data_IF_278468013917
#
_entry.id   IF_278468013917
#
_cell.length_a   1.000
_cell.length_b   1.000
_cell.length_c   1.000
_cell.angle_alpha   90.00
_cell.angle_beta   90.00
_cell.angle_gamma   90.00
#
_symmetry.space_group_name_H-M   'P 1'
#
loop_
_entity.id
_entity.type
_entity.pdbx_description
1 polymer ?
#
# COMPACT_ATOMS: atom_id res chain seq x y z
N UNK A 1 18.80 -12.03 16.18
CA UNK A 1 19.70 -11.69 15.00
C UNK A 1 19.01 -12.63 13.78
N UNK A 2 18.06 -12.43 13.53
CA UNK A 2 17.08 -13.66 11.96
C UNK A 2 18.08 -13.52 10.99
N UNK A 3 18.07 -14.87 10.73
CA UNK A 3 19.03 -15.18 9.65
C UNK A 3 18.76 -14.01 8.19
N UNK A 4 19.19 -13.52 7.46
CA UNK A 4 19.06 -12.72 6.58
C UNK A 4 18.38 -13.87 5.20
N UNK A 5 17.50 -13.30 4.62
CA UNK A 5 16.63 -13.98 3.47
C UNK A 5 18.15 -14.48 2.59
N UNK A 6 18.60 -15.96 2.10
CA UNK A 6 19.17 -16.15 0.97
C UNK A 6 18.81 -15.59 -0.07
N UNK A 7 18.44 -14.22 -0.48
CA UNK A 7 18.29 -13.48 -1.56
C UNK A 7 18.99 -14.04 -2.82
N UNK A 8 18.27 -15.21 -3.73
CA UNK A 8 19.00 -15.25 -4.82
C UNK A 8 19.30 -14.01 -5.81
N UNK A 9 21.27 -14.05 -5.81
CA UNK A 9 21.46 -13.02 -6.20
C UNK A 9 21.49 -12.34 -7.52
N UNK A 10 21.07 -13.58 -8.59
CA UNK A 10 20.66 -12.94 -9.72
C UNK A 10 19.19 -12.05 -9.54
N UNK A 11 18.20 -12.55 -8.84
CA UNK A 11 17.00 -11.54 -8.69
C UNK A 11 17.26 -9.89 -7.80
N UNK A 12 18.39 -9.82 -6.85
CA UNK A 12 19.07 -8.75 -6.68
C UNK A 12 19.92 -8.12 -8.06
N UNK A 13 20.24 -8.32 -8.42
CA UNK A 13 20.96 -8.08 -9.67
C UNK A 13 20.24 -7.76 -10.79
N UNK A 14 18.92 -8.43 -10.94
CA UNK A 14 17.77 -8.20 -12.29
C UNK A 14 17.16 -6.92 -11.74
N UNK A 15 17.03 -6.68 -10.01
CA UNK A 15 16.30 -5.98 -9.67
C UNK A 15 17.14 -4.31 -9.52
N UNK A 16 18.42 -4.63 -9.04
CA UNK A 16 19.09 -3.92 -9.59
C UNK A 16 19.46 -2.99 -10.71
N UNK A 17 19.58 -4.27 -11.49
CA UNK A 17 19.83 -3.63 -13.53
C UNK A 17 18.48 -2.66 -13.60
N UNK A 18 17.30 -3.20 -13.26
CA UNK A 18 16.14 -3.08 -13.98
C UNK A 18 16.12 -1.25 -13.28
N UNK A 19 16.74 -0.94 -11.72
CA UNK A 19 16.69 0.26 -11.38
C UNK A 19 17.57 1.27 -12.13
N UNK A 20 18.96 0.67 -11.83
CA UNK A 20 20.33 1.16 -12.92
C UNK A 20 19.82 1.65 -14.15
N UNK A 21 18.94 0.74 -14.94
CA UNK A 21 18.59 0.92 -16.54
C UNK A 21 18.36 2.21 -16.97
N UNK A 22 17.78 3.06 -16.24
CA UNK A 22 17.69 4.73 -16.82
C UNK A 22 18.86 5.51 -16.30
N UNK A 23 19.43 5.12 -14.89
CA UNK A 23 20.73 5.45 -14.59
C UNK A 23 21.77 5.14 -15.82
N UNK A 24 22.55 4.26 -15.92
CA UNK A 24 23.49 3.46 -16.78
C UNK A 24 22.97 3.94 -18.33
N UNK A 25 21.92 3.72 -19.04
CA UNK A 25 21.08 4.36 -19.98
C UNK A 25 21.59 5.97 -20.55
N UNK A 26 21.46 6.65 -18.87
CA UNK A 26 21.60 7.95 -19.40
C UNK A 26 23.04 8.38 -19.41
N UNK A 27 23.69 7.81 -18.24
CA UNK A 27 24.96 7.98 -18.42
C UNK A 27 25.86 7.67 -19.37
N UNK A 28 25.87 6.63 -19.87
CA UNK A 28 26.23 5.67 -21.11
C UNK A 28 25.91 6.51 -22.26
N UNK A 29 25.04 6.90 -22.50
CA UNK A 29 24.22 8.29 -23.73
C UNK A 29 25.25 9.58 -23.09
N UNK A 30 25.09 10.14 -22.12
CA UNK A 30 26.27 11.26 -21.57
C UNK A 30 27.48 10.92 -22.10
N UNK A 31 28.17 9.96 -21.51
CA UNK A 31 29.48 9.44 -21.92
C UNK A 31 29.99 9.16 -23.18
N UNK A 32 29.04 8.69 -24.05
CA UNK A 32 28.88 8.25 -25.72
C UNK A 32 29.15 10.16 -26.04
N UNK A 33 28.21 10.65 -25.87
CA UNK A 33 28.35 12.30 -26.19
C UNK A 33 28.79 13.05 -25.82
N UNK A 34 29.39 12.57 -24.75
CA UNK A 34 30.54 13.13 -24.11
C UNK A 34 31.74 13.23 -24.65
N UNK A 35 32.17 12.13 -25.37
CA UNK A 35 33.22 11.03 -26.00
C UNK A 35 33.16 11.86 -27.41
N UNK A 36 32.15 11.75 -28.08
CA UNK A 36 31.91 12.19 -29.49
C UNK A 36 32.10 14.11 -29.31
N UNK A 37 31.71 14.75 -28.71
CA UNK A 37 32.11 16.18 -28.83
C UNK A 37 33.54 16.76 -28.26
N UNK A 38 34.57 15.67 -27.40
CA UNK A 38 35.65 16.03 -26.74
C UNK A 38 36.39 15.85 -28.05
N UNK A 39 35.90 14.91 -28.96
CA UNK A 39 36.23 14.48 -30.19
C UNK A 39 36.74 15.41 -31.63
N UNK A 40 35.82 16.62 -31.30
CA UNK A 40 35.43 17.83 -32.00
C UNK A 40 36.58 19.14 -31.18
N UNK A 41 37.29 18.37 -30.47
CA UNK A 41 37.68 19.54 -29.74
C UNK A 41 37.46 21.26 -29.21
N UNK A 42 36.02 21.42 -29.20
CA UNK A 42 36.02 22.73 -28.58
C UNK A 42 34.82 22.95 -27.28
N UNK A 43 35.75 22.83 -26.32
CA UNK A 43 35.04 22.71 -25.15
C UNK A 43 33.43 23.76 -24.68
N UNK A 44 33.97 24.75 -25.66
CA UNK A 44 32.09 25.65 -25.40
C UNK A 44 31.39 24.81 -25.89
N UNK A 45 31.52 23.96 -27.10
CA UNK A 45 30.40 23.56 -27.52
C UNK A 45 29.92 21.90 -26.92
N UNK A 46 31.21 21.44 -26.12
CA UNK A 46 30.73 20.74 -25.22
C UNK A 46 29.56 21.33 -23.94
N UNK A 47 29.95 21.97 -23.69
CA UNK A 47 29.50 22.90 -22.53
C UNK A 47 27.90 23.18 -22.78
N UNK A 48 27.63 23.67 -23.80
CA UNK A 48 26.82 24.78 -24.65
C UNK A 48 25.66 23.04 -24.38
N UNK A 49 26.22 22.14 -25.21
CA UNK A 49 25.26 20.89 -25.60
C UNK A 49 24.86 20.12 -24.13
N UNK A 50 25.41 19.83 -23.19
CA UNK A 50 25.28 19.77 -21.84
C UNK A 50 24.17 20.32 -20.94
N UNK A 51 24.38 21.93 -21.21
CA UNK A 51 23.34 22.29 -20.84
C UNK A 51 22.00 23.15 -21.41
N UNK A 52 22.93 23.37 -22.85
CA UNK A 52 21.45 23.68 -23.90
C UNK A 52 20.28 22.37 -23.55
N UNK A 53 20.94 21.35 -23.96
CA UNK A 53 20.06 19.91 -24.57
C UNK A 53 18.74 19.87 -23.22
N UNK A 54 19.49 20.05 -21.63
CA UNK A 54 18.48 19.84 -20.73
C UNK A 54 17.49 20.58 -21.14
N UNK A 55 18.05 22.22 -21.05
CA UNK A 55 17.45 23.14 -21.37
C UNK A 55 15.98 23.05 -22.33
N UNK A 56 16.19 22.79 -23.27
CA UNK A 56 15.54 22.62 -24.65
C UNK A 56 14.45 21.41 -24.03
N UNK A 57 14.92 20.37 -23.55
CA UNK A 57 14.06 19.74 -23.04
C UNK A 57 12.94 20.19 -21.82
N UNK A 58 13.63 20.88 -21.36
CA UNK A 58 12.57 21.03 -20.29
C UNK A 58 11.66 22.41 -20.57
N UNK A 59 12.18 23.30 -21.69
CA UNK A 59 11.45 24.50 -22.42
C UNK A 59 10.39 23.75 -23.06
N UNK A 60 10.62 22.77 -23.67
CA UNK A 60 9.08 22.05 -24.96
C UNK A 60 7.98 21.64 -23.71
N UNK A 61 7.04 22.11 -23.06
CA UNK A 61 6.04 21.32 -22.50
C UNK A 61 5.95 20.01 -22.71
N UNK A 62 5.94 19.59 -24.04
CA UNK A 62 5.58 17.91 -23.80
C UNK A 62 6.28 17.07 -23.71
N UNK A 63 7.79 17.26 -23.64
CA UNK A 63 9.01 16.37 -23.38
C UNK A 63 9.12 16.57 -21.69
N UNK A 64 9.01 17.68 -21.48
CA UNK A 64 8.65 17.99 -19.87
C UNK A 64 7.82 16.98 -19.14
N UNK A 65 6.87 17.13 -19.31
CA UNK A 65 5.67 16.23 -19.10
C UNK A 65 5.60 14.79 -19.48
N UNK A 66 6.52 14.37 -20.44
CA UNK A 66 7.26 12.75 -20.76
C UNK A 66 8.13 12.70 -19.48
N UNK A 67 9.22 13.18 -19.82
CA UNK A 67 10.04 13.31 -18.11
C UNK A 67 9.53 13.41 -17.09
N UNK A 68 9.02 14.11 -16.39
CA UNK A 68 8.33 14.36 -15.48
C UNK A 68 7.49 12.84 -15.09
N UNK A 69 6.74 12.45 -16.04
CA UNK A 69 6.02 10.90 -15.77
C UNK A 69 6.80 9.58 -15.68
N UNK A 70 8.44 9.69 -16.39
CA UNK A 70 9.26 8.83 -16.31
C UNK A 70 9.36 8.88 -14.95
N UNK A 71 9.71 9.96 -14.11
CA UNK A 71 10.79 10.54 -13.12
C UNK A 71 9.99 9.68 -11.65
N UNK A 72 8.65 10.21 -12.16
CA UNK A 72 7.16 9.44 -11.19
C UNK A 72 7.24 8.06 -10.73
N UNK A 73 7.20 7.26 -12.43
CA UNK A 73 7.41 5.82 -12.13
C UNK A 73 8.56 5.42 -11.46
N UNK A 74 9.94 6.18 -11.30
CA UNK A 74 10.93 5.55 -10.66
C UNK A 74 10.80 5.75 -9.04
N UNK A 75 9.57 6.67 -8.66
CA UNK A 75 9.82 7.46 -7.26
C UNK A 75 8.70 6.49 -6.80
N UNK A 76 7.86 6.02 -7.37
CA UNK A 76 6.51 5.61 -7.15
C UNK A 76 7.19 3.77 -6.68
N UNK A 77 7.79 3.19 -7.97
CA UNK A 77 8.29 1.50 -7.77
C UNK A 77 9.26 1.87 -6.71
N UNK A 78 9.88 2.67 -5.76
CA UNK A 78 10.36 3.16 -4.74
C UNK A 78 9.98 3.39 -3.98
N UNK A 79 8.73 3.86 -3.68
CA UNK A 79 7.48 4.09 -2.29
C UNK A 79 6.98 2.91 -2.60
N UNK A 80 6.44 2.37 -3.30
CA UNK A 80 5.78 1.15 -3.19
C UNK A 80 6.88 -0.55 -2.45
N UNK A 81 8.26 -0.20 -3.15
CA UNK A 81 8.72 -1.45 -2.17
C UNK A 81 9.27 -0.98 -1.16
N UNK A 82 9.39 0.47 -0.34
CA UNK A 82 9.09 1.12 0.67
C UNK A 82 8.04 0.67 1.70
N UNK A 83 7.08 1.17 0.85
CA UNK A 83 5.84 0.57 1.78
C UNK A 83 5.43 -1.07 2.09
N UNK A 84 5.95 -1.94 0.69
CA UNK A 84 5.70 -2.82 1.27
C UNK A 84 6.85 -3.56 2.08
N UNK A 85 7.80 -2.64 2.54
CA UNK A 85 8.92 -2.98 3.36
C UNK A 85 8.72 -2.99 4.50
N UNK A 86 8.29 -1.92 4.83
CA UNK A 86 7.45 -1.17 5.88
C UNK A 86 6.10 -2.13 6.27
N UNK A 87 5.24 -1.80 5.65
CA UNK A 87 4.08 -2.65 6.15
C UNK A 87 4.06 -4.39 6.57
N UNK A 88 5.01 -4.80 6.17
CA UNK A 88 5.45 -6.93 6.51
C UNK A 88 4.01 -7.23 6.54
N UNK A 89 2.79 -7.12 6.07
CA UNK A 89 1.68 -7.78 6.35
C UNK A 89 1.68 -8.57 5.23
N UNK A 90 1.48 -10.04 5.23
CA UNK A 90 1.16 -11.46 4.93
C UNK A 90 1.71 -11.22 3.49
N UNK A 91 2.70 -10.74 3.04
CA UNK A 91 3.61 -10.79 1.72
C UNK A 91 4.85 -11.38 1.84
N UNK A 92 5.43 -11.22 2.90
CA UNK A 92 6.64 -11.96 2.78
C UNK A 92 6.76 -13.37 3.14
N UNK A 93 7.33 -14.12 1.96
CA UNK A 93 6.92 -15.98 2.35
C UNK A 93 8.14 -15.93 3.92
N UNK A 94 8.12 -17.32 4.19
CA UNK A 94 8.44 -17.70 5.30
C UNK A 94 10.07 -16.94 5.58
N UNK A 95 10.88 -17.22 4.16
CA UNK A 95 12.03 -17.14 3.62
C UNK A 95 12.87 -15.35 3.82
N UNK A 96 11.57 -14.54 3.71
CA UNK A 96 11.76 -13.35 3.55
C UNK A 96 12.34 -12.48 2.59
N UNK A 97 11.13 -13.11 1.41
CA UNK A 97 11.08 -12.75 0.16
C UNK A 97 10.47 -11.63 -0.31
N UNK A 98 10.77 -10.41 -1.34
CA UNK A 98 9.36 -9.18 -1.23
C UNK A 98 9.41 -9.40 -3.12
N UNK A 99 7.86 -9.16 -3.36
CA UNK A 99 7.67 -8.85 -4.55
C UNK A 99 8.37 -8.27 -5.04
N UNK A 100 8.91 -8.28 -6.07
CA UNK A 100 9.56 -7.97 -7.58
C UNK A 100 9.14 -7.03 -8.29
N UNK A 101 9.34 -5.56 -7.86
CA UNK A 101 8.80 -4.69 -8.82
C UNK A 101 9.40 -4.91 -10.28
N UNK A 102 9.14 -4.94 -11.55
CA UNK A 102 10.08 -4.97 -12.35
C UNK A 102 10.25 -3.75 -13.45
N UNK A 103 8.72 -3.56 -14.12
CA UNK A 103 8.93 -2.15 -14.69
C UNK A 103 7.33 -1.44 -14.35
N UNK A 104 7.74 -0.22 -14.65
CA UNK A 104 6.53 0.75 -14.48
C UNK A 104 6.25 1.84 -15.54
N UNK A 105 5.10 1.75 -16.04
CA UNK A 105 4.96 2.34 -17.28
C UNK A 105 3.73 3.68 -16.99
N UNK A 106 3.98 4.97 -17.81
CA UNK A 106 3.11 5.90 -17.49
C UNK A 106 1.63 5.80 -17.94
N UNK A 107 0.80 5.90 -17.19
CA UNK A 107 -0.95 6.14 -17.87
C UNK A 107 -1.38 7.18 -17.86
N UNK A 108 -2.62 7.68 -18.29
CA UNK A 108 -3.34 8.49 -18.56
C UNK A 108 -3.84 9.19 -16.95
N UNK A 109 -4.00 8.36 -16.08
CA UNK A 109 -4.73 8.57 -14.65
C UNK A 109 -3.61 8.62 -13.87
N UNK A 110 -2.35 8.49 -14.03
CA UNK A 110 -0.99 8.28 -13.13
C UNK A 110 -0.05 7.02 -13.80
N UNK A 111 0.12 6.03 -13.41
CA UNK A 111 0.99 5.47 -13.63
C UNK A 111 0.48 3.51 -13.20
N UNK A 112 0.82 2.71 -14.00
CA UNK A 112 1.08 1.31 -13.91
C UNK A 112 2.30 -0.10 -13.65
N UNK A 113 2.24 -0.05 -12.48
CA UNK A 113 3.55 -1.04 -11.99
C UNK A 113 3.34 -2.62 -11.87
N UNK A 114 4.42 -2.82 -12.82
CA UNK A 114 3.83 -4.37 -12.97
C UNK A 114 5.00 -4.96 -11.62
N UNK A 115 3.99 -6.02 -11.19
CA UNK A 115 4.97 -6.57 -9.77
C UNK A 115 5.14 -8.41 -10.26
N UNK A 116 6.02 -8.45 -10.19
CA UNK A 116 6.10 -10.35 -9.94
C UNK A 116 6.22 -10.89 -7.97
N UNK A 117 5.31 -11.86 -8.21
CA UNK A 117 4.71 -12.44 -6.98
C UNK A 117 5.92 -13.99 -6.53
N UNK A 118 6.69 -14.01 -5.76
CA UNK A 118 7.75 -15.02 -5.60
C UNK A 118 6.67 -16.03 -5.19
N UNK A 119 7.22 -17.27 -4.99
CA UNK A 119 6.11 -18.27 -4.59
C UNK A 119 5.17 -18.04 -3.15
N UNK A 120 4.44 -18.38 -2.79
CA UNK A 120 3.91 -18.47 -1.39
C UNK A 120 3.41 -16.95 -1.14
N UNK A 121 3.45 -15.95 -2.10
CA UNK A 121 2.40 -14.41 -1.73
C UNK A 121 1.60 -14.47 -3.15
N UNK A 122 0.12 -14.49 -2.33
CA UNK A 122 -1.07 -14.62 -3.63
C UNK A 122 -0.92 -12.30 -3.43
N UNK A 123 -1.76 -12.38 -4.77
CA UNK A 123 -2.27 -11.38 -5.35
C UNK A 123 -3.08 -10.53 -4.06
N UNK A 124 -4.02 -11.55 -3.57
CA UNK A 124 -4.82 -10.88 -2.60
C UNK A 124 -4.12 -10.06 -1.46
N UNK A 125 -2.37 -10.62 -1.05
CA UNK A 125 -1.75 -10.21 -0.03
C UNK A 125 -1.03 -8.60 -0.26
N UNK A 126 -1.13 -8.61 -1.76
CA UNK A 126 -1.03 -6.85 -2.64
C UNK A 126 -2.62 -6.65 -2.30
N UNK A 127 -3.18 -7.01 -2.60
CA UNK A 127 -4.63 -5.78 -2.39
C UNK A 127 -4.80 -5.78 -1.35
N UNK A 128 -5.01 -6.25 -0.04
CA UNK A 128 -4.69 -5.97 0.91
C UNK A 128 -3.85 -4.48 1.78
N UNK A 129 -2.72 -4.48 0.86
CA UNK A 129 -1.81 -3.66 0.85
C UNK A 129 -1.90 -2.04 -0.10
N UNK A 130 -2.92 -2.10 -0.25
CA UNK A 130 -3.25 -0.86 -1.25
C UNK A 130 -3.20 0.23 -0.50
N UNK A 131 -4.24 0.34 0.72
CA UNK A 131 -4.35 1.29 1.51
C UNK A 131 -2.97 1.61 1.76
N UNK A 132 -2.23 0.72 2.50
CA UNK A 132 -0.61 2.06 2.37
C UNK A 132 0.34 2.15 2.02
N UNK A 133 -0.48 1.53 0.63
CA UNK A 133 0.54 2.15 -1.20
C UNK A 133 0.00 3.39 -1.13
N UNK A 134 -1.35 3.81 -1.23
CA UNK A 134 -1.89 4.85 -1.57
C UNK A 134 -1.39 5.99 -1.45
N UNK A 135 -1.22 5.97 -0.43
CA UNK A 135 -0.61 6.95 0.63
C UNK A 135 0.72 7.59 0.40
N UNK A 136 1.09 6.14 0.77
CA UNK A 136 2.69 6.00 0.37
C UNK A 136 3.55 6.09 -1.12
N UNK A 137 2.41 6.73 -1.76
CA UNK A 137 2.86 6.87 -3.18
C UNK A 137 2.38 8.27 -3.68
N UNK A 138 1.74 8.83 -2.77
CA UNK A 138 0.96 10.19 -2.77
C UNK A 138 0.05 10.16 -3.88
N UNK A 139 -0.39 8.92 -3.38
CA UNK A 139 -1.39 8.93 -5.14
C UNK A 139 -3.02 8.84 -4.34
N UNK A 140 -4.04 9.03 -4.97
CA UNK A 140 -5.23 9.62 -4.76
C UNK A 140 -5.75 8.38 -4.33
N UNK A 141 -5.89 6.82 -4.99
CA UNK A 141 -6.01 5.70 -5.06
C UNK A 141 -5.52 4.70 -5.41
N UNK A 142 -5.02 3.74 -5.29
CA UNK A 142 -4.42 2.52 -5.62
C UNK A 142 -4.96 1.44 -6.05
N UNK A 143 -4.91 0.87 -7.50
CA UNK A 143 -5.98 -0.34 -7.43
C UNK A 143 -4.98 -1.63 -8.28
N UNK A 144 -5.34 -2.78 -8.18
CA UNK A 144 -4.90 -3.89 -8.36
C UNK A 144 -5.44 -4.71 -9.85
N UNK A 145 -4.35 -5.20 -10.78
CA UNK A 145 -5.31 -5.69 -11.92
C UNK A 145 -4.52 -6.98 -11.81
N UNK A 146 -4.92 -8.41 -11.56
CA UNK A 146 -4.54 -9.35 -11.91
C UNK A 146 -4.40 -9.92 -13.41
N UNK A 147 -3.48 -10.87 -13.95
CA UNK A 147 -3.43 -11.57 -15.28
C UNK A 147 -4.08 -12.63 -14.94
N UNK A 148 -5.47 -13.52 -16.10
CA UNK A 148 -6.31 -14.38 -15.34
C UNK A 148 -5.07 -15.81 -15.89
N UNK A 149 -4.15 -15.42 -16.78
CA UNK A 149 -3.16 -16.69 -17.14
C UNK A 149 -2.01 -16.45 -16.38
N UNK A 150 -1.62 -15.47 -15.55
CA UNK A 150 -0.38 -15.85 -14.40
C UNK A 150 -0.68 -14.89 -13.40
N UNK A 151 -0.80 -16.11 -12.43
CA UNK A 151 -0.96 -15.36 -10.95
C UNK A 151 0.29 -15.04 -10.60
N UNK A 152 1.18 -15.03 -10.50
CA UNK A 152 2.58 -14.86 -10.15
C UNK A 152 2.57 -13.22 -10.48
N UNK A 153 2.30 -12.88 -11.31
CA UNK A 153 2.16 -11.32 -11.93
C UNK A 153 1.35 -10.80 -11.94
N UNK A 154 1.16 -9.61 -11.39
CA UNK A 154 0.02 -8.69 -11.38
C UNK A 154 0.54 -6.97 -11.32
N UNK A 155 -0.59 -6.20 -11.92
CA UNK A 155 -0.33 -4.73 -11.92
C UNK A 155 -1.00 -4.05 -10.76
N UNK A 156 -0.36 -3.24 -10.29
CA UNK A 156 -0.57 -2.19 -9.61
C UNK A 156 -0.51 -0.92 -10.33
N UNK A 157 -1.99 0.09 -10.54
CA UNK A 157 -2.23 1.10 -11.24
C UNK A 157 -2.74 2.40 -9.86
N UNK A 158 -1.47 2.89 -9.82
CA UNK A 158 -1.27 4.32 -9.27
C UNK A 158 -1.91 5.35 -9.91
N UNK A 159 -3.36 5.96 -9.15
CA UNK A 159 -4.17 7.15 -9.40
C UNK A 159 -3.95 8.19 -9.13
N UNK A 160 -3.48 9.11 -9.59
CA UNK A 160 -3.17 10.58 -8.90
C UNK A 160 -3.89 11.96 -9.81
N UNK A 161 -4.53 10.71 -10.90
CA UNK A 161 -5.15 12.26 -11.89
C UNK A 161 -6.21 11.26 -12.42
N UNK A 162 -7.78 12.21 -12.04
CA UNK A 162 -8.70 11.71 -12.25
C UNK A 162 -9.43 12.17 -13.90
N UNK A 163 -9.19 11.66 -15.34
CA UNK A 163 -9.28 12.38 -16.44
C UNK A 163 -10.42 12.58 -16.56
N UNK A 164 -11.70 12.57 -15.30
CA UNK A 164 -12.85 12.87 -15.68
C UNK A 164 -13.34 14.14 -15.02
N UNK A 165 -12.37 14.41 -13.73
CA UNK A 165 -12.52 15.34 -13.11
C UNK A 165 -11.96 16.47 -13.58
N UNK A 166 -11.13 16.70 -14.82
CA UNK A 166 -11.13 18.09 -15.93
C UNK A 166 -11.82 17.97 -17.12
N UNK A 167 -12.28 16.98 -17.27
CA UNK A 167 -13.78 17.45 -17.99
C UNK A 167 -15.13 16.45 -17.69
N UNK A 168 -15.94 17.96 -17.06
CA UNK A 168 -17.17 16.31 -17.24
C UNK A 168 -17.99 15.79 -18.14
N UNK A 169 -17.94 14.85 -18.25
CA UNK A 169 -18.59 14.54 -19.79
C UNK A 169 -20.16 14.73 -19.33
N UNK A 170 -20.67 15.54 -20.15
CA UNK A 170 -22.21 15.62 -20.22
C UNK A 170 -22.79 14.31 -20.43
N UNK A 171 -23.03 14.02 -19.59
CA UNK A 171 -24.01 12.72 -19.78
C UNK A 171 -25.41 12.42 -20.62
N UNK A 172 -25.92 12.29 -21.50
CA UNK A 172 -27.00 12.03 -22.28
C UNK A 172 -28.29 12.29 -21.45
N UNK A 173 -28.15 11.29 -20.32
CA UNK A 173 -28.94 11.16 -19.04
C UNK A 173 -29.29 12.57 -18.43
N UNK A 174 -28.36 13.37 -18.35
CA UNK A 174 -28.40 14.49 -17.85
C UNK A 174 -29.32 15.54 -18.15
N UNK A 175 -29.42 15.39 -19.40
CA UNK A 175 -30.70 16.06 -20.07
C UNK A 175 -32.46 15.41 -19.34
N UNK A 176 -32.74 13.93 -19.31
CA UNK A 176 -33.61 13.07 -18.91
C UNK A 176 -33.83 13.58 -17.80
N UNK A 177 -32.59 13.69 -16.00
CA UNK A 177 -33.18 14.34 -15.09
C UNK A 177 -33.86 15.52 -14.61
N UNK A 178 -33.03 16.55 -15.87
CA UNK A 178 -33.77 17.80 -15.82
C UNK A 178 -35.22 17.45 -15.88
N UNK A 179 -35.67 16.81 -16.70
CA UNK A 179 -37.50 16.97 -16.52
C UNK A 179 -38.04 16.00 -15.30
N UNK A 180 -37.74 14.96 -14.78
CA UNK A 180 -37.46 14.44 -13.43
C UNK A 180 -37.51 15.30 -12.32
N UNK A 181 -36.89 16.66 -12.88
CA UNK A 181 -36.93 17.14 -11.57
C UNK A 181 -38.06 17.45 -10.26
N UNK A 182 -38.23 16.21 -8.89
CA UNK A 182 -39.10 16.19 -8.30
C UNK A 182 -39.45 17.66 -7.96
N UNK A 183 -41.23 17.81 -8.26
CA UNK A 183 -41.42 19.37 -8.69
C UNK A 183 -41.78 19.00 -6.96
N UNK A 184 -41.70 19.92 -6.14
CA UNK A 184 -41.89 19.76 -4.58
C UNK A 184 -43.10 19.29 -4.16
N UNK A 185 -42.85 17.98 -3.41
CA UNK A 185 -44.38 18.08 -2.28
C UNK A 185 -43.15 18.08 -1.06
N UNK A 186 -42.88 18.69 -0.15
CA UNK A 186 -42.42 18.51 1.21
C UNK A 186 -41.65 17.95 1.22
N UNK A 187 -40.09 18.56 1.39
CA UNK A 187 -39.14 18.12 2.15
C UNK A 187 -39.66 17.17 3.79
N UNK A 188 -39.70 15.85 3.16
CA UNK A 188 -39.54 15.42 4.49
C UNK A 188 -37.94 15.23 4.66
N UNK A 189 -37.52 16.21 5.63
CA UNK A 189 -36.61 15.83 6.55
C UNK A 189 -36.05 14.43 7.32
N UNK A 190 -35.45 13.37 6.55
CA UNK A 190 -34.75 12.67 7.19
C UNK A 190 -34.00 12.80 8.26
N UNK A 191 -35.06 12.91 9.45
CA UNK A 191 -34.31 13.51 10.80
C UNK A 191 -33.23 12.12 10.78
N UNK A 192 -32.59 11.63 11.52
CA UNK A 192 -31.39 10.86 11.40
C UNK A 192 -31.98 10.80 13.12
N UNK A 193 -32.62 9.22 13.26
CA UNK A 193 -32.72 8.73 14.46
C UNK A 193 -31.66 8.93 15.11
N UNK A 194 -32.14 10.08 16.08
CA UNK A 194 -31.38 10.26 17.33
C UNK A 194 -31.07 8.92 18.41
N UNK A 195 -29.90 8.06 18.65
CA UNK A 195 -30.39 6.78 19.64
C UNK A 195 -30.59 7.35 20.63
N UNK A 196 -31.74 6.62 21.04
CA UNK A 196 -32.12 7.55 22.36
C UNK A 196 -31.19 6.37 23.13
N UNK A 197 -30.24 7.25 24.48
CA UNK A 197 -29.25 6.46 24.84
C UNK A 197 -30.42 5.37 26.24
N UNK A 198 -30.37 4.07 26.62
CA UNK A 198 -31.14 3.29 27.71
C UNK A 198 -31.34 4.29 28.92
N UNK A 199 -32.68 4.46 29.81
CA UNK A 199 -32.71 5.10 30.87
C UNK A 199 -32.20 5.34 31.77
N UNK A 200 -31.12 5.87 32.80
CA UNK A 200 -30.98 5.55 33.51
C UNK A 200 -31.51 4.97 34.72
N UNK A 201 -31.21 3.63 34.98
CA UNK A 201 -31.65 2.65 36.13
C UNK A 201 -31.28 3.05 37.45
N UNK A 202 -31.44 4.09 38.10
CA UNK A 202 -30.95 4.74 39.72
C UNK A 202 -31.68 4.07 40.69
N UNK A 203 -30.58 2.98 40.86
CA UNK A 203 -30.55 2.33 42.52
C UNK A 203 -31.59 1.55 43.14
N UNK A 204 -30.84 0.36 43.63
CA UNK A 204 -31.28 0.02 44.81
C UNK A 204 -30.25 -1.04 45.29
N UNK A 205 -28.91 -0.27 46.64
CA UNK A 205 -28.44 -1.10 47.47
C UNK A 205 -28.91 -1.57 48.04
N UNK A 206 -28.82 -2.99 48.45
CA UNK A 206 -28.96 -3.50 49.92
C UNK A 206 -27.85 -4.29 50.39
N UNK A 207 -27.05 -4.02 51.31
CA UNK A 207 -25.93 -4.29 51.66
C UNK A 207 -26.64 -5.03 53.15
N UNK A 208 -26.16 -6.42 53.10
CA UNK A 208 -26.16 -7.70 54.49
C UNK A 208 -25.13 -8.72 54.06
N UNK A 209 -24.02 -8.78 54.80
CA UNK A 209 -23.72 -9.09 55.58
C UNK A 209 -23.73 -10.21 56.22
N UNK A 210 -22.17 -11.06 56.89
CA UNK A 210 -22.10 -12.02 57.90
C UNK A 210 -22.26 -13.27 57.71
N UNK A 211 -21.26 -14.22 58.01
CA UNK A 211 -20.93 -15.48 58.07
C UNK A 211 -20.03 -16.12 58.57
N UNK A 212 -19.07 -16.04 58.99
CA UNK A 212 -18.08 -17.12 59.53
C UNK A 212 -18.36 -18.69 60.05
N UNK A 213 -17.14 -19.51 59.11
CA UNK A 213 -17.26 -20.31 60.14
C UNK A 213 -15.83 -21.37 59.43
N UNK A 214 -14.98 -21.71 60.86
CA UNK A 214 -13.78 -22.69 60.38
C UNK A 214 -13.66 -24.04 60.47
N UNK A 215 -12.56 -24.36 60.40
CA UNK A 215 -11.81 -25.45 61.03
C UNK A 215 -11.84 -26.67 59.73
N UNK A 216 -11.05 -27.45 59.25
CA UNK A 216 -10.01 -27.78 59.98
C UNK A 216 -8.88 -28.31 58.32
N UNK A 217 -7.85 -28.05 58.42
CA UNK A 217 -6.14 -28.67 58.77
C UNK A 217 -6.04 -30.06 58.28
N UNK A 218 -5.61 -30.03 57.20
CA UNK A 218 -4.36 -31.25 56.65
C UNK A 218 -3.25 -31.07 55.89
N UNK A 219 -2.13 -30.52 56.45
CA UNK A 219 -0.90 -30.57 55.83
C UNK A 219 -0.63 -31.60 55.06
N UNK A 220 0.17 -31.19 53.33
CA UNK A 220 1.05 -31.84 53.01
C UNK A 220 1.91 -30.72 51.79
N UNK A 221 3.02 -30.47 52.24
CA UNK A 221 3.97 -29.79 51.34
C UNK A 221 4.56 -30.60 50.42
N UNK A 222 4.52 -29.94 49.32
CA UNK A 222 5.93 -29.84 48.26
C UNK A 222 5.78 -29.17 47.14
N UNK A 223 6.97 -27.90 46.88
CA UNK A 223 7.18 -27.47 46.60
C UNK A 223 7.87 -27.12 45.27
N UNK A 224 6.50 -26.25 44.46
CA UNK A 224 7.37 -26.58 43.14
C UNK A 224 7.01 -24.70 42.57
N UNK A 225 6.70 -23.88 41.76
CA UNK A 225 7.19 -22.05 41.81
C UNK A 225 6.12 -22.04 40.88
N UNK A 226 5.03 -21.34 41.04
CA UNK A 226 4.09 -20.07 40.79
C UNK A 226 3.76 -19.99 39.76
N UNK A 227 3.13 -20.55 38.99
CA UNK A 227 2.35 -20.03 37.53
C UNK A 227 0.41 -19.36 38.07
N UNK A 228 0.24 -17.99 38.64
CA UNK A 228 -1.13 -17.86 38.62
C UNK A 228 -2.20 -18.30 37.83
N UNK A 229 -3.16 -18.96 38.74
CA UNK A 229 -4.81 -19.77 37.87
C UNK A 229 -5.62 -18.75 37.13
N UNK A 230 -5.55 -18.61 35.93
CA UNK A 230 -6.42 -18.27 34.86
C UNK A 230 -7.58 -18.98 34.82
N UNK A 231 -9.24 -18.09 35.70
CA UNK A 231 -9.72 -19.31 35.29
C UNK A 231 -10.08 -19.37 34.05
N UNK A 232 -10.44 -20.64 34.22
CA UNK A 232 -10.70 -21.63 32.37
C UNK A 232 -12.35 -20.99 32.20
N UNK A 233 -12.30 -20.31 30.89
CA UNK A 233 -13.76 -19.57 30.32
C UNK A 233 -14.26 -20.70 29.64
N UNK A 234 -15.28 -21.23 30.21
CA UNK A 234 -16.03 -22.57 29.62
C UNK A 234 -17.22 -21.83 28.87
N UNK A 235 -17.47 -21.65 27.90
CA UNK A 235 -18.85 -21.55 26.90
C UNK A 235 -19.48 -23.11 26.82
N UNK A 236 -20.50 -22.71 26.85
CA UNK A 236 -21.38 -24.40 26.25
C UNK A 236 -20.22 -25.56 26.57
N UNK A 237 -19.46 -25.63 27.53
CA UNK A 237 -19.08 -27.07 27.91
C UNK A 237 -17.88 -27.49 27.21
N UNK A 238 -17.40 -26.56 26.02
CA UNK A 238 -16.43 -26.86 25.63
C UNK A 238 -14.72 -25.67 25.81
N UNK A 239 -13.54 -26.23 26.23
CA UNK A 239 -13.26 -25.51 26.72
C UNK A 239 -11.92 -25.16 25.73
N UNK A 240 -11.96 -23.56 25.96
CA UNK A 240 -11.27 -22.26 24.87
C UNK A 240 -10.10 -22.43 25.02
N UNK A 241 -9.11 -22.77 26.30
CA UNK A 241 -7.77 -22.32 26.31
C UNK A 241 -7.05 -23.10 25.03
N UNK A 242 -7.34 -24.29 24.60
CA UNK A 242 -6.61 -24.28 23.30
C UNK A 242 -6.50 -23.36 22.26
N UNK A 243 -7.14 -22.28 21.94
CA UNK A 243 -7.37 -21.41 20.57
C UNK A 243 -6.54 -20.39 20.68
N UNK A 244 -6.33 -19.79 22.56
CA UNK A 244 -4.99 -18.72 22.05
C UNK A 244 -3.96 -19.11 22.72
N UNK A 245 -3.19 -19.05 21.97
CA UNK A 245 -1.49 -18.58 21.56
C UNK A 245 -1.05 -17.36 20.96
#
# INVERSE_FOLDING_TARGET
>A
MMPRPKQWVGFVILGTLVRWRAEITTLVIGLVLYVWLDSVGNPWITSGVFIGLPLLVFAVPYTRRMVVSRVWCVVDRHRIRSSLRQTKIRTVTRDGDYPLLFWARPTKTGERVWVWLPAGSAARDVEDALDYIAPACMARDARLHTIRKLSTVCAIDVIRRDPLAASAVGSPLSRFTKHHAPADPGAATVTPIKPTPPAPTTSSETTTDNGSRAASAADSQSSETARKPVAAVVVNGEDLSDYVD
#
